data_IF_053346186504
#
_entry.id   IF_053346186504
#
_cell.length_a   1.000
_cell.length_b   1.000
_cell.length_c   1.000
_cell.angle_alpha   90.00
_cell.angle_beta   90.00
_cell.angle_gamma   90.00
#
_symmetry.space_group_name_H-M   'P 1'
#
loop_
_entity.id
_entity.type
_entity.pdbx_description
1 polymer ?
#
# COMPACT_ATOMS: atom_id res chain seq x y z
N UNK A 1 -34.38 -24.49 -4.37
CA UNK A 1 -33.70 -23.55 -5.31
C UNK A 1 -32.71 -23.01 -4.76
N UNK A 2 -31.47 -23.57 -4.58
CA UNK A 2 -29.86 -23.17 -3.41
C UNK A 2 -29.82 -22.00 -4.35
N UNK A 3 -29.85 -20.43 -4.13
CA UNK A 3 -29.01 -19.76 -4.44
C UNK A 3 -27.22 -19.99 -4.28
N UNK A 4 -26.61 -20.33 -5.35
CA UNK A 4 -25.29 -20.18 -5.57
C UNK A 4 -24.64 -18.88 -5.35
N UNK A 5 -23.92 -18.64 -3.97
CA UNK A 5 -23.60 -17.15 -3.54
C UNK A 5 -22.26 -16.85 -4.92
N UNK A 6 -22.56 -16.02 -5.74
CA UNK A 6 -21.34 -15.75 -6.59
C UNK A 6 -19.55 -15.37 -5.75
N UNK A 7 -19.62 -15.20 -4.81
CA UNK A 7 -18.39 -14.98 -4.00
C UNK A 7 -17.63 -16.07 -3.91
N UNK A 8 -17.81 -17.18 -4.48
CA UNK A 8 -16.86 -18.38 -4.50
C UNK A 8 -15.61 -18.67 -5.51
N UNK A 9 -15.97 -17.42 -6.50
CA UNK A 9 -14.96 -17.92 -7.69
C UNK A 9 -13.46 -16.95 -7.41
N UNK A 10 -13.18 -15.74 -6.26
CA UNK A 10 -11.88 -14.88 -6.62
C UNK A 10 -10.79 -15.82 -5.61
N UNK A 11 -11.30 -16.75 -4.66
CA UNK A 11 -10.43 -17.67 -3.98
C UNK A 11 -9.32 -18.70 -4.72
N UNK A 12 -9.71 -18.42 -6.25
CA UNK A 12 -8.95 -19.24 -7.23
C UNK A 12 -7.84 -19.20 -7.79
N UNK A 13 -6.69 -19.76 -7.15
CA UNK A 13 -5.58 -19.35 -7.64
C UNK A 13 -5.31 -20.09 -8.68
N UNK A 14 -5.09 -19.22 -9.96
CA UNK A 14 -4.19 -20.04 -11.29
C UNK A 14 -2.97 -21.10 -10.50
N UNK A 15 -3.55 -22.41 -11.30
CA UNK A 15 -2.40 -23.56 -11.44
C UNK A 15 -1.51 -23.04 -12.57
N UNK A 16 -0.80 -22.74 -12.69
CA UNK A 16 0.39 -22.70 -13.37
C UNK A 16 1.05 -23.90 -14.28
N UNK A 17 0.67 -24.37 -15.14
CA UNK A 17 0.53 -25.53 -16.49
C UNK A 17 1.77 -25.46 -17.29
N UNK A 18 2.49 -26.04 -16.73
CA UNK A 18 4.08 -26.27 -17.50
C UNK A 18 4.12 -25.92 -19.00
N UNK A 19 5.36 -25.06 -19.89
CA UNK A 19 5.15 -24.91 -20.67
C UNK A 19 5.43 -23.79 -21.31
N UNK A 20 6.90 -23.62 -21.68
CA UNK A 20 7.50 -22.91 -22.83
C UNK A 20 8.09 -21.34 -22.73
N UNK A 21 9.04 -21.62 -22.37
CA UNK A 21 10.41 -20.46 -22.07
C UNK A 21 10.41 -20.03 -23.82
N UNK A 22 10.14 -18.75 -23.79
CA UNK A 22 10.34 -17.56 -24.89
C UNK A 22 10.08 -16.13 -24.75
N UNK A 23 10.12 -15.22 -24.18
CA UNK A 23 10.45 -13.51 -24.04
C UNK A 23 9.28 -13.28 -23.03
N UNK A 24 9.85 -13.34 -21.88
CA UNK A 24 9.02 -12.59 -20.66
C UNK A 24 9.59 -11.19 -20.16
N UNK A 25 10.25 -10.26 -20.83
CA UNK A 25 10.73 -9.07 -20.57
C UNK A 25 9.47 -7.87 -20.53
N UNK A 26 9.52 -8.25 -21.93
CA UNK A 26 8.76 -6.75 -22.26
C UNK A 26 7.60 -6.97 -21.66
N UNK A 27 6.92 -7.91 -21.79
CA UNK A 27 5.42 -8.13 -21.52
C UNK A 27 5.38 -7.74 -19.38
N UNK A 28 6.14 -8.08 -18.85
CA UNK A 28 6.27 -7.68 -17.47
C UNK A 28 6.73 -6.52 -17.22
N UNK A 29 7.15 -5.71 -17.74
CA UNK A 29 7.51 -4.07 -17.89
C UNK A 29 6.34 -3.19 -18.91
N UNK A 30 5.85 -3.53 -19.70
CA UNK A 30 4.47 -3.65 -20.31
C UNK A 30 3.29 -3.40 -18.79
N UNK A 31 2.94 -4.57 -18.19
CA UNK A 31 2.28 -4.57 -17.56
C UNK A 31 2.70 -3.66 -16.12
N UNK A 32 3.45 -3.52 -15.73
CA UNK A 32 4.12 -2.60 -14.71
C UNK A 32 3.98 -0.87 -15.16
N UNK A 33 4.07 -0.38 -16.20
CA UNK A 33 3.82 0.99 -16.82
C UNK A 33 2.49 1.15 -16.91
N UNK A 34 1.41 0.14 -17.28
CA UNK A 34 0.25 0.18 -17.31
C UNK A 34 -0.41 0.33 -15.99
N UNK A 35 -0.20 -0.23 -14.67
CA UNK A 35 -0.40 0.03 -13.49
C UNK A 35 0.19 1.07 -13.06
N UNK A 36 1.45 1.61 -13.23
CA UNK A 36 1.71 2.96 -12.77
C UNK A 36 1.16 4.47 -13.62
N UNK A 37 0.83 4.58 -14.89
CA UNK A 37 -0.51 5.35 -15.64
C UNK A 37 -1.74 5.07 -14.98
N UNK A 38 -2.16 4.25 -14.80
CA UNK A 38 -3.45 3.82 -14.11
C UNK A 38 -3.93 4.40 -12.73
N UNK A 39 -2.81 4.62 -11.91
CA UNK A 39 -2.47 5.08 -11.00
C UNK A 39 -2.26 6.82 -10.83
N UNK A 40 -1.47 7.26 -12.25
CA UNK A 40 -1.27 8.53 -12.38
C UNK A 40 -2.73 9.05 -12.57
N UNK A 41 -3.50 8.05 -13.62
CA UNK A 41 -4.83 8.16 -13.96
C UNK A 41 -5.72 8.73 -13.12
N UNK A 42 -6.22 7.96 -12.15
CA UNK A 42 -6.87 7.89 -10.79
C UNK A 42 -6.40 9.11 -9.76
N UNK A 43 -5.17 10.00 -10.46
CA UNK A 43 -4.94 11.40 -9.79
C UNK A 43 -3.98 10.99 -8.79
N UNK A 44 -3.16 10.26 -8.46
CA UNK A 44 -2.38 9.83 -7.73
C UNK A 44 -0.98 10.23 -7.52
N UNK A 45 -0.60 11.39 -6.98
CA UNK A 45 0.98 11.85 -7.76
C UNK A 45 2.05 11.21 -7.32
N UNK A 46 2.62 10.45 -8.31
CA UNK A 46 3.89 9.98 -7.80
C UNK A 46 4.92 10.36 -8.06
N UNK A 47 5.61 9.84 -6.97
CA UNK A 47 7.66 10.18 -7.37
C UNK A 47 8.73 8.24 -7.62
N UNK A 48 9.35 8.82 -7.92
CA UNK A 48 10.04 7.53 -8.05
C UNK A 48 10.89 7.44 -6.44
N UNK A 49 10.74 5.83 -6.32
CA UNK A 49 11.35 5.63 -5.33
C UNK A 49 12.38 4.62 -5.62
N UNK A 50 13.46 3.90 -4.31
CA UNK A 50 13.99 3.06 -4.66
C UNK A 50 13.50 1.78 -4.51
N UNK A 51 14.32 0.89 -5.22
CA UNK A 51 13.92 -0.53 -5.27
C UNK A 51 14.86 -0.99 -5.03
N UNK A 52 14.74 -2.66 -4.62
CA UNK A 52 15.66 -3.87 -4.45
C UNK A 52 16.83 -3.94 -5.15
N UNK A 53 17.82 -4.04 -4.92
CA UNK A 53 19.60 -4.71 -5.85
C UNK A 53 19.87 -4.98 -4.94
N UNK A 54 20.36 -5.91 -5.43
CA UNK A 54 20.99 -7.32 -4.55
C UNK A 54 20.08 -7.76 -3.46
N UNK A 55 21.28 -8.01 -2.28
CA UNK A 55 20.84 -8.37 -0.76
C UNK A 55 19.95 -7.21 -0.49
N UNK A 56 20.10 -5.99 -0.79
CA UNK A 56 19.81 -4.85 -0.11
C UNK A 56 19.01 -3.40 -1.08
N UNK A 57 19.42 -2.38 -0.78
CA UNK A 57 19.03 -0.87 -1.68
C UNK A 57 19.18 -0.28 -2.84
N UNK A 58 18.57 0.01 -3.87
CA UNK A 58 19.29 0.65 -5.13
C UNK A 58 19.61 2.33 -4.85
N UNK A 59 19.69 2.74 -3.32
CA UNK A 59 20.05 4.19 -2.87
C UNK A 59 21.82 3.90 -2.50
N UNK A 60 22.60 2.43 -2.37
CA UNK A 60 24.09 2.29 -2.71
C UNK A 60 24.49 2.92 -0.99
N UNK A 61 23.43 3.31 -0.25
CA UNK A 61 23.77 3.15 0.73
C UNK A 61 23.38 2.33 2.23
N UNK A 62 24.65 1.57 2.51
CA UNK A 62 25.04 0.33 3.46
C UNK A 62 24.61 0.90 4.79
N UNK A 63 23.36 -0.26 5.07
CA UNK A 63 22.81 -0.08 6.08
C UNK A 63 21.63 0.95 5.92
N UNK A 64 20.73 0.67 4.78
CA UNK A 64 19.34 1.38 4.49
C UNK A 64 18.22 1.01 5.55
N UNK A 65 17.78 2.11 6.01
CA UNK A 65 17.02 1.65 6.84
C UNK A 65 15.47 1.29 6.15
N UNK A 66 15.20 1.44 5.60
CA UNK A 66 13.83 1.32 4.60
C UNK A 66 14.21 0.90 3.47
N UNK A 67 15.09 -0.45 3.00
CA UNK A 67 15.55 -0.89 1.95
C UNK A 67 14.03 -1.16 1.01
N UNK A 68 14.02 0.03 -0.12
CA UNK A 68 13.26 -0.10 -1.20
C UNK A 68 11.88 0.43 -0.88
N UNK A 69 12.08 1.27 -0.02
CA UNK A 69 10.82 1.65 0.52
C UNK A 69 10.48 3.72 0.44
N UNK A 70 11.94 4.01 0.41
CA UNK A 70 11.74 5.15 0.42
C UNK A 70 12.06 6.04 -0.44
N UNK A 71 11.26 7.28 -1.17
CA UNK A 71 11.80 8.29 -2.49
C UNK A 71 13.34 8.74 -2.64
N UNK A 72 13.44 8.26 -4.12
CA UNK A 72 14.73 8.68 -4.44
C UNK A 72 15.24 10.34 -4.12
N UNK A 73 14.39 11.17 -4.16
CA UNK A 73 14.80 12.39 -3.89
C UNK A 73 14.28 13.11 -3.57
N UNK A 74 15.22 13.77 -2.01
CA UNK A 74 14.59 14.38 -0.64
C UNK A 74 13.20 15.61 -1.46
N UNK A 75 13.15 15.62 -2.10
CA UNK A 75 12.61 17.00 -3.16
C UNK A 75 11.08 16.38 -3.63
N UNK A 76 10.81 14.68 -2.99
CA UNK A 76 9.62 14.39 -3.95
C UNK A 76 8.30 14.82 -3.68
N UNK A 77 8.02 15.54 -2.18
CA UNK A 77 6.82 16.12 -2.37
C UNK A 77 6.43 17.26 -3.71
N UNK A 78 7.27 17.89 -3.59
CA UNK A 78 7.27 18.53 -5.09
C UNK A 78 7.43 18.55 -6.23
N UNK A 79 8.24 16.92 -6.66
CA UNK A 79 8.19 16.37 -7.51
C UNK A 79 7.17 15.65 -7.89
N UNK A 80 6.72 15.21 -7.22
CA UNK A 80 5.44 14.13 -7.32
C UNK A 80 4.62 14.81 -8.16
N UNK A 81 3.79 13.95 -9.24
CA UNK A 81 3.34 14.47 -10.23
C UNK A 81 2.31 13.22 -10.78
N UNK A 82 0.85 13.57 -11.64
CA UNK A 82 0.11 13.16 -12.29
C UNK A 82 0.42 13.22 -13.84
N UNK A 83 0.94 13.72 -14.45
CA UNK A 83 1.83 13.77 -15.79
C UNK A 83 2.31 12.38 -16.01
N UNK A 84 1.27 11.67 -16.98
CA UNK A 84 1.96 10.70 -17.63
C UNK A 84 3.50 10.78 -18.34
N UNK A 85 3.85 11.82 -18.77
CA UNK A 85 4.83 11.89 -19.83
C UNK A 85 5.83 12.12 -18.61
N UNK A 86 5.97 12.49 -17.63
CA UNK A 86 7.04 12.19 -16.44
C UNK A 86 6.74 11.43 -16.08
N UNK A 87 6.35 10.80 -15.59
CA UNK A 87 6.14 9.51 -14.90
C UNK A 87 6.88 8.28 -16.06
N UNK A 88 6.42 8.28 -17.13
CA UNK A 88 6.93 7.45 -18.33
C UNK A 88 7.80 7.68 -18.42
N UNK A 89 8.85 9.33 -18.56
CA UNK A 89 10.25 9.87 -18.76
C UNK A 89 11.09 8.69 -17.62
N UNK A 90 10.85 8.85 -15.95
CA UNK A 90 11.21 8.15 -15.05
C UNK A 90 11.35 6.99 -15.60
N UNK A 91 10.52 6.13 -15.67
CA UNK A 91 10.17 4.69 -15.81
C UNK A 91 11.07 4.43 -16.96
N UNK A 92 11.82 4.83 -17.99
CA UNK A 92 12.51 4.80 -18.56
C UNK A 92 13.82 5.36 -18.41
N UNK A 93 14.13 6.00 -17.72
CA UNK A 93 15.53 6.22 -17.47
C UNK A 93 15.76 5.09 -16.01
N UNK A 94 14.84 4.67 -15.13
CA UNK A 94 15.43 3.62 -14.41
C UNK A 94 13.67 2.29 -14.57
N UNK A 95 14.06 1.71 -15.36
CA UNK A 95 13.10 0.68 -15.26
C UNK A 95 12.70 -0.55 -13.94
N UNK A 96 13.55 -0.12 -13.14
CA UNK A 96 13.42 -0.98 -12.00
C UNK A 96 13.18 0.16 -10.78
N UNK A 97 12.97 1.74 -11.07
CA UNK A 97 12.49 2.17 -9.98
C UNK A 97 11.22 1.76 -9.72
N UNK A 98 10.78 1.57 -8.21
CA UNK A 98 8.99 1.88 -7.16
C UNK A 98 8.91 3.11 -7.72
N UNK A 99 7.89 3.29 -6.99
CA UNK A 99 7.06 4.69 -7.43
C UNK A 99 6.35 4.66 -5.78
N UNK A 100 6.35 5.60 -5.51
CA UNK A 100 5.47 6.20 -4.27
C UNK A 100 4.63 7.41 -4.53
N UNK A 101 3.30 7.19 -3.83
CA UNK A 101 2.25 8.44 -4.20
C UNK A 101 2.39 9.61 -2.65
N UNK A 102 2.50 10.53 -3.05
CA UNK A 102 2.06 11.76 -1.86
C UNK A 102 0.97 11.88 -1.37
N UNK A 103 0.84 11.38 -0.03
CA UNK A 103 -0.68 11.66 0.49
C UNK A 103 -0.92 13.16 1.15
N UNK A 104 -2.19 13.55 1.70
CA UNK A 104 -2.30 13.85 1.95
C UNK A 104 -2.95 15.68 1.34
N UNK A 105 -2.42 15.61 0.27
CA UNK A 105 -3.16 15.99 -1.30
C UNK A 105 -4.82 15.90 -2.03
N UNK A 106 -4.54 14.92 -2.07
CA UNK A 106 -5.58 14.44 -3.16
C UNK A 106 -6.55 12.71 -2.40
N UNK A 107 -5.25 12.42 -1.84
CA UNK A 107 -5.64 11.52 -1.11
C UNK A 107 -5.10 10.89 -0.07
N UNK A 108 -5.80 10.37 1.39
CA UNK A 108 -5.05 10.03 2.71
C UNK A 108 -4.85 8.16 2.45
N UNK A 109 -3.87 7.78 3.00
CA UNK A 109 -3.99 6.34 2.85
C UNK A 109 -4.20 5.67 5.02
N UNK A 110 -5.20 4.62 4.61
CA UNK A 110 -4.99 4.05 6.27
C UNK A 110 -3.93 2.67 5.96
N UNK A 111 -3.28 2.90 7.12
CA UNK A 111 -2.23 1.48 6.66
C UNK A 111 -2.49 0.58 8.19
N UNK A 112 -2.75 -0.92 7.93
CA UNK A 112 -3.05 -1.76 9.12
C UNK A 112 -2.66 -2.86 8.89
N UNK A 113 -2.42 -3.90 9.71
CA UNK A 113 -1.84 -5.09 9.65
C UNK A 113 -2.93 -5.89 8.74
N UNK A 114 -2.05 -6.86 8.09
CA UNK A 114 -2.49 -7.19 6.95
C UNK A 114 -4.11 -8.00 7.30
N UNK A 115 -3.89 -9.31 8.07
CA UNK A 115 -4.88 -9.72 8.69
C UNK A 115 -5.81 -8.70 9.21
N UNK A 116 -5.78 -8.01 10.23
CA UNK A 116 -6.41 -6.88 9.87
C UNK A 116 -7.65 -6.32 9.37
N UNK A 117 -7.10 -5.83 8.14
CA UNK A 117 -6.79 -5.66 7.00
C UNK A 117 -8.19 -6.29 6.19
N UNK A 118 -7.47 -7.60 5.86
CA UNK A 118 -8.69 -8.43 5.19
C UNK A 118 -10.13 -8.49 5.90
N UNK A 119 -10.09 -8.73 7.54
CA UNK A 119 -10.92 -8.82 8.32
C UNK A 119 -11.89 -7.36 8.24
N UNK A 120 -11.50 -6.20 7.95
CA UNK A 120 -12.29 -5.33 8.21
C UNK A 120 -12.72 -5.14 6.97
N UNK A 121 -12.00 -5.25 5.39
CA UNK A 121 -12.57 -5.46 4.53
C UNK A 121 -13.76 -6.68 3.80
N UNK A 122 -13.55 -7.60 4.69
CA UNK A 122 -14.73 -8.54 4.54
C UNK A 122 -16.39 -7.96 5.15
N UNK A 123 -15.95 -7.40 6.44
CA UNK A 123 -16.85 -6.69 7.20
C UNK A 123 -17.50 -5.33 6.49
N UNK A 124 -16.95 -4.77 6.30
CA UNK A 124 -17.67 -3.09 5.16
C UNK A 124 -18.31 -3.55 4.33
N UNK A 125 -17.90 -4.91 3.16
CA UNK A 125 -17.99 -5.65 2.13
C UNK A 125 -19.82 -6.45 2.74
N UNK A 126 -19.64 -6.83 3.51
CA UNK A 126 -20.95 -7.51 4.13
C UNK A 126 -21.63 -6.42 4.43
N UNK A 127 -21.42 -5.24 5.21
CA UNK A 127 -22.26 -3.85 5.72
C UNK A 127 -22.56 -2.88 4.56
N UNK A 128 -22.15 -3.59 3.24
CA UNK A 128 -22.51 -2.90 1.67
C UNK A 128 -21.84 -1.40 2.09
N UNK A 129 -20.72 -1.12 2.69
CA UNK A 129 -19.76 0.10 2.50
C UNK A 129 -18.97 0.12 1.64
N UNK A 130 -18.41 1.37 0.88
CA UNK A 130 -18.13 1.89 -0.22
C UNK A 130 -17.13 1.77 0.15
N UNK A 131 -15.59 0.70 -0.48
CA UNK A 131 -14.58 0.89 0.04
C UNK A 131 -13.53 1.30 -2.09
N UNK A 132 -13.01 2.05 -1.57
CA UNK A 132 -12.13 2.69 -2.53
C UNK A 132 -10.88 1.57 -2.87
N UNK A 133 -9.64 2.22 -3.33
CA UNK A 133 -8.32 1.13 -3.97
C UNK A 133 -8.28 0.60 -2.49
N UNK A 134 -7.68 -0.40 -2.71
CA UNK A 134 -6.61 -1.25 -1.69
C UNK A 134 -5.45 -2.15 -2.26
N UNK A 135 -4.57 -1.74 -1.34
CA UNK A 135 -3.16 -2.22 -1.70
C UNK A 135 -3.08 -2.84 -0.85
N UNK A 136 -1.70 -4.29 -1.03
CA UNK A 136 -1.51 -4.86 0.05
C UNK A 136 0.08 -5.23 -0.15
N UNK A 137 0.89 -4.80 1.15
CA UNK A 137 2.47 -5.01 0.60
C UNK A 137 2.30 -6.19 1.61
N UNK A 138 3.41 -7.56 1.01
CA UNK A 138 4.03 -8.74 1.86
C UNK A 138 5.40 -8.15 2.04
N UNK A 139 6.04 -8.40 3.15
CA UNK A 139 7.63 -8.48 3.01
C UNK A 139 8.06 -10.25 3.80
N UNK A 140 8.72 -10.74 3.28
CA UNK A 140 9.41 -12.48 3.70
C UNK A 140 9.65 -11.87 5.42
N UNK A 141 10.01 -10.85 6.07
CA UNK A 141 10.62 -10.68 7.50
C UNK A 141 9.93 -9.75 8.30
N UNK A 142 8.76 -8.99 7.46
CA UNK A 142 8.01 -8.03 8.39
C UNK A 142 6.39 -8.54 8.27
N UNK A 143 5.09 -8.20 9.42
CA UNK A 143 4.37 -8.38 8.91
C UNK A 143 3.32 -7.64 8.00
N UNK A 144 2.80 -8.63 7.04
CA UNK A 144 2.14 -7.77 5.90
C UNK A 144 1.34 -6.76 6.85
N UNK A 145 0.92 -5.79 5.13
CA UNK A 145 0.08 -4.32 5.24
C UNK A 145 -0.88 -4.60 4.61
N UNK A 146 -1.84 -3.72 4.67
CA UNK A 146 -2.90 -3.83 3.95
C UNK A 146 -3.41 -1.86 3.95
N UNK A 147 -3.14 -1.14 2.36
CA UNK A 147 -3.31 0.13 2.57
C UNK A 147 -4.89 0.19 2.02
N UNK A 148 -5.51 1.15 2.97
CA UNK A 148 -6.82 1.61 1.86
C UNK A 148 -6.51 2.84 1.62
N UNK A 149 -7.20 3.25 0.43
CA UNK A 149 -6.76 4.91 -0.14
C UNK A 149 -8.15 5.28 0.11
N UNK A 150 -8.31 6.73 0.44
CA UNK A 150 -9.33 7.47 0.75
C UNK A 150 -9.48 8.50 0.07
N UNK A 151 -10.26 9.45 0.45
CA UNK A 151 -10.07 10.86 0.73
C UNK A 151 -9.55 11.51 1.51
N UNK A 152 -8.98 12.38 1.30
CA UNK A 152 -7.93 13.16 2.24
C UNK A 152 -9.01 13.68 3.31
N UNK A 153 -8.54 13.58 4.72
CA UNK A 153 -9.54 14.33 5.72
C UNK A 153 -10.21 15.70 5.77
N UNK A 154 -8.62 16.07 4.87
CA UNK A 154 -9.10 17.88 4.34
C UNK A 154 -8.00 18.22 3.93
N UNK A 155 -8.08 18.78 2.38
CA UNK A 155 -7.42 19.80 2.08
C UNK A 155 -8.73 21.54 2.61
N UNK A 156 -8.55 21.62 3.98
CA UNK A 156 -9.26 22.72 4.20
C UNK A 156 -8.76 23.89 3.07
N UNK A 157 -9.34 24.97 2.66
CA UNK A 157 -9.04 26.06 1.93
C UNK A 157 -8.15 27.24 3.13
N UNK A 158 -8.23 26.97 4.31
CA UNK A 158 -7.25 27.58 5.07
C UNK A 158 -6.26 27.00 5.51
N UNK A 159 -4.80 26.98 5.71
CA UNK A 159 -4.00 25.87 6.32
C UNK A 159 -4.13 25.98 7.69
N UNK A 160 -4.99 27.14 8.23
CA UNK A 160 -5.25 27.10 9.74
C UNK A 160 -6.47 26.14 10.12
N UNK A 161 -7.07 25.50 9.53
CA UNK A 161 -7.90 24.83 10.06
C UNK A 161 -7.32 23.42 9.90
N UNK A 162 -6.03 22.65 9.13
CA UNK A 162 -5.40 21.63 9.39
C UNK A 162 -5.11 21.50 10.50
N UNK A 163 -5.48 20.34 11.47
CA UNK A 163 -5.15 19.86 12.61
C UNK A 163 -4.44 18.37 12.46
N UNK A 164 -3.01 18.07 13.16
CA UNK A 164 -2.59 16.87 13.55
C UNK A 164 -3.17 16.07 14.47
N UNK A 165 -3.09 14.84 14.12
CA UNK A 165 -4.24 13.26 14.85
C UNK A 165 -3.13 12.62 15.11
N UNK A 166 -3.17 11.78 16.43
CA UNK A 166 -2.43 10.64 16.94
C UNK A 166 -2.00 9.91 16.51
N UNK A 167 -3.13 9.62 14.92
CA UNK A 167 -3.15 8.69 14.32
C UNK A 167 -2.22 8.93 12.56
N UNK A 168 -1.57 10.20 12.65
CA UNK A 168 -0.81 10.45 11.52
C UNK A 168 0.56 10.31 11.43
N UNK A 169 0.69 9.31 10.43
CA UNK A 169 2.08 8.51 10.50
C UNK A 169 3.02 9.39 9.23
N UNK A 170 4.25 9.66 9.89
CA UNK A 170 5.33 9.87 8.79
C UNK A 170 6.39 8.96 8.74
N UNK A 171 7.04 8.59 7.33
CA UNK A 171 8.10 7.73 7.36
C UNK A 171 9.21 7.54 8.57
N UNK A 172 9.29 8.80 9.68
CA UNK A 172 10.50 8.81 10.50
C UNK A 172 9.32 8.10 11.76
N UNK A 173 8.05 8.11 11.82
CA UNK A 173 7.20 7.49 13.12
C UNK A 173 6.65 6.08 12.35
N UNK A 174 7.00 5.50 11.82
CA UNK A 174 6.35 4.04 11.35
C UNK A 174 6.38 3.50 12.75
N UNK A 175 7.23 3.35 13.29
CA UNK A 175 7.07 2.23 14.58
C UNK A 175 6.44 2.40 15.71
N UNK A 176 5.92 3.77 15.79
CA UNK A 176 5.22 4.12 16.88
C UNK A 176 3.30 4.02 17.01
N UNK A 177 3.36 3.08 15.87
CA UNK A 177 1.78 3.01 15.54
C UNK A 177 1.80 1.43 14.75
N UNK A 178 2.29 0.38 15.60
CA UNK A 178 1.99 -0.90 15.05
C UNK A 178 0.32 -1.16 14.43
N UNK A 179 -0.49 -0.81 14.96
CA UNK A 179 -2.05 -1.39 14.79
C UNK A 179 -2.51 -0.35 13.85
N UNK A 180 -2.99 0.56 13.85
CA UNK A 180 -3.77 1.31 12.37
C UNK A 180 -2.66 2.62 12.51
N UNK A 181 -2.31 3.50 11.09
CA UNK A 181 -1.32 4.26 10.65
C UNK A 181 -2.29 5.22 9.57
N UNK A 182 -2.09 6.49 9.70
CA UNK A 182 -2.92 7.26 8.60
C UNK A 182 -1.85 8.43 7.98
N UNK A 183 -1.28 7.99 6.68
CA UNK A 183 -0.63 8.54 5.92
C UNK A 183 -1.30 9.66 5.44
N UNK A 184 -0.78 11.14 6.14
CA UNK A 184 -2.09 12.25 5.67
C UNK A 184 -0.63 13.57 5.09
N UNK A 185 -0.62 14.43 5.27
CA UNK A 185 0.36 15.60 4.47
C UNK A 185 1.88 15.26 4.81
N UNK A 186 2.58 15.69 3.79
CA UNK A 186 3.93 14.90 3.99
C UNK A 186 4.38 13.55 4.35
N UNK A 187 3.19 12.64 3.76
CA UNK A 187 3.93 11.18 4.10
C UNK A 187 4.03 10.92 2.49
N UNK A 188 4.03 9.40 2.56
CA UNK A 188 3.61 8.93 0.95
C UNK A 188 3.58 7.31 1.40
N UNK A 189 3.06 6.47 0.46
CA UNK A 189 2.94 5.32 0.46
C UNK A 189 3.48 4.79 -0.79
N UNK A 190 4.04 3.31 -0.97
CA UNK A 190 4.31 2.64 -2.09
C UNK A 190 3.36 2.33 -3.51
N UNK A 191 3.29 2.87 -4.73
CA UNK A 191 2.13 2.35 -4.97
C UNK A 191 2.51 1.12 -5.86
N UNK A 192 1.42 -0.16 -6.01
CA UNK A 192 2.11 -1.17 -7.20
C UNK A 192 2.08 -0.68 -8.59
N UNK A 193 3.11 -2.11 -8.99
CA UNK A 193 3.55 -2.94 -8.26
C UNK A 193 4.88 -2.87 -8.20
N UNK A 194 4.94 -1.93 -6.68
CA UNK A 194 6.21 -1.83 -6.03
C UNK A 194 6.82 -3.19 -5.84
N UNK A 195 8.17 -3.18 -5.94
CA UNK A 195 8.65 -4.54 -5.18
C UNK A 195 9.74 -4.05 -3.82
N UNK A 196 9.44 -4.81 -3.12
CA UNK A 196 10.36 -4.80 -1.40
C UNK A 196 11.21 -6.18 -1.37
N UNK A 197 12.47 -6.06 -0.78
CA UNK A 197 13.48 -6.85 -0.27
C UNK A 197 13.05 -8.38 -0.45
N UNK A 198 13.84 -9.51 -0.71
CA UNK A 198 12.83 -10.79 -1.08
C UNK A 198 12.24 -10.95 -1.84
N UNK A 199 11.29 -11.52 -1.61
CA UNK A 199 10.07 -11.92 -2.76
C UNK A 199 8.33 -11.07 -2.53
N UNK A 200 8.90 -9.91 -1.54
CA UNK A 200 7.85 -8.67 -1.00
C UNK A 200 8.04 -7.74 -2.51
N UNK A 201 6.89 -7.80 -2.23
CA UNK A 201 5.79 -6.73 -3.60
C UNK A 201 4.74 -6.45 -2.81
N UNK A 202 4.59 -5.24 -3.72
CA UNK A 202 3.31 -4.28 -2.88
C UNK A 202 2.32 -4.35 -4.62
N UNK A 203 0.92 -5.10 -4.07
CA UNK A 203 -0.05 -5.06 -5.11
C UNK A 203 -1.27 -4.98 -4.94
N UNK A 204 -1.82 -4.77 -5.40
CA UNK A 204 -3.49 -3.93 -5.78
C UNK A 204 -4.40 -4.72 -5.60
N UNK A 205 -5.08 -5.02 -4.85
CA UNK A 205 -6.02 -5.86 -3.94
C UNK A 205 -7.59 -5.29 -4.79
N UNK A 206 -7.50 -3.97 -4.57
CA UNK A 206 -8.88 -3.27 -5.55
C UNK A 206 -8.08 -2.29 -5.91
N UNK A 207 -8.24 -2.30 -6.83
CA UNK A 207 -7.63 -0.90 -8.00
C UNK A 207 -7.80 0.16 -7.94
N UNK A 208 -6.95 1.45 -8.55
CA UNK A 208 -6.85 2.43 -8.62
C UNK A 208 -7.93 3.07 -9.06
N UNK A 209 -8.51 2.99 -9.94
CA UNK A 209 -9.76 3.32 -10.94
C UNK A 209 -11.54 3.15 -9.67
N UNK A 210 -11.15 2.83 -8.53
CA UNK A 210 -11.80 3.02 -7.56
C UNK A 210 -12.00 4.80 -6.54
N UNK A 211 -13.33 4.74 -6.69
CA UNK A 211 -13.66 6.66 -5.97
C UNK A 211 -12.93 6.20 -4.88
N UNK A 212 -12.42 7.58 -4.27
CA UNK A 212 -11.97 7.79 -2.77
C UNK A 212 -13.17 7.89 -1.57
N UNK A 213 -13.16 6.78 -1.16
CA UNK A 213 -14.12 7.07 -0.13
C UNK A 213 -13.77 8.23 1.15
N UNK A 214 -14.54 8.28 2.11
CA UNK A 214 -14.55 9.63 3.51
C UNK A 214 -13.77 8.32 3.72
N UNK A 215 -12.98 8.84 4.74
CA UNK A 215 -11.94 7.86 5.64
C UNK A 215 -12.74 7.73 7.04
N UNK A 216 -13.20 8.50 7.07
CA UNK A 216 -14.22 8.01 8.84
C UNK A 216 -15.33 7.15 8.30
N UNK A 217 -15.65 6.92 7.11
CA UNK A 217 -16.96 5.29 6.86
C UNK A 217 -15.91 4.09 7.15
N UNK A 218 -14.68 4.25 7.45
CA UNK A 218 -13.91 2.94 7.34
C UNK A 218 -13.07 2.87 8.55
N UNK A 219 -12.82 4.31 9.25
CA UNK A 219 -11.99 4.33 10.94
C UNK A 219 -12.68 2.79 11.57
N UNK A 220 -13.72 2.81 11.85
CA UNK A 220 -14.40 1.70 12.75
C UNK A 220 -14.44 0.81 12.55
N UNK A 221 -14.16 0.08 11.62
CA UNK A 221 -14.00 -0.83 10.86
C UNK A 221 -12.40 -1.61 11.37
N UNK A 222 -11.79 -0.42 10.52
CA UNK A 222 -10.31 -1.02 10.90
C UNK A 222 -9.92 -0.97 12.45
N UNK A 223 -10.62 0.05 13.07
CA UNK A 223 -9.98 0.14 14.44
C UNK A 223 -10.12 -0.89 15.24
N UNK A 224 -11.59 -1.69 15.19
CA UNK A 224 -12.27 -3.04 15.66
C UNK A 224 -11.36 -4.21 15.25
N UNK A 225 -11.12 -4.32 13.78
CA UNK A 225 -10.33 -5.02 13.38
C UNK A 225 -8.67 -5.25 14.07
N UNK A 226 -8.37 -3.91 13.92
CA UNK A 226 -7.08 -4.17 14.29
C UNK A 226 -6.65 -4.06 16.19
N UNK A 227 -8.11 -3.78 16.61
CA UNK A 227 -7.56 -3.90 18.27
C UNK A 227 -7.89 -6.25 18.57
N UNK A 228 -8.78 -6.49 17.84
CA UNK A 228 -8.71 -7.61 17.58
C UNK A 228 -7.87 -8.54 17.50
N UNK A 229 -7.03 -7.96 16.42
CA UNK A 229 -5.90 -8.78 16.06
C UNK A 229 -4.36 -8.47 17.10
N UNK A 230 -4.44 -7.12 18.14
CA UNK A 230 -3.47 -7.29 18.30
C UNK A 230 -3.60 -7.73 20.21
N UNK A 231 -5.53 -8.33 20.31
CA UNK A 231 -5.16 -9.03 21.25
C UNK A 231 -4.76 -10.42 20.96
N UNK A 232 -5.21 -11.03 19.89
CA UNK A 232 -4.33 -12.34 19.62
C UNK A 232 -3.11 -12.39 19.46
N UNK A 233 -2.42 -11.49 19.11
CA UNK A 233 -1.14 -11.70 19.13
C UNK A 233 -0.38 -11.80 20.87
N UNK A 234 -1.23 -10.81 21.49
CA UNK A 234 -0.53 -11.15 22.80
C UNK A 234 -1.44 -12.02 24.03
N UNK A 235 -2.42 -12.52 23.42
CA UNK A 235 -2.46 -14.25 23.62
C UNK A 235 -1.81 -15.13 23.42
N UNK A 236 -1.77 -15.00 22.04
CA UNK A 236 -0.49 -16.12 21.37
C UNK A 236 0.88 -16.23 22.20
N UNK A 237 1.33 -14.88 22.29
CA UNK A 237 2.63 -14.79 22.88
C UNK A 237 2.62 -15.32 24.31
N UNK A 238 1.58 -14.69 24.67
CA UNK A 238 1.32 -15.82 26.24
C UNK A 238 1.02 -17.10 25.97
N UNK A 239 0.33 -17.78 25.42
CA UNK A 239 0.56 -19.18 25.55
C UNK A 239 1.60 -19.76 25.22
N UNK A 240 2.88 -19.32 25.20
CA UNK A 240 4.29 -20.30 24.80
C UNK A 240 4.63 -20.74 26.42
N UNK A 241 4.76 -22.17 26.29
CA UNK A 241 4.85 -22.89 27.44
C UNK A 241 6.74 -22.17 27.80
N UNK A 242 6.83 -21.30 29.16
CA UNK A 242 8.06 -21.12 29.49
C UNK A 242 8.63 -22.08 30.53
N UNK A 243 9.32 -23.30 29.78
CA UNK A 243 10.01 -24.44 30.50
C UNK A 243 10.41 -24.41 31.60
N UNK A 244 10.63 -24.91 32.23
CA UNK A 244 10.64 -25.17 33.96
C UNK A 244 12.36 -26.09 33.68
#
# INVERSE_FOLDING_TARGET
MERKGRFSQWLRRPRSGAGGDQGTGAGAGGVREDLLMAAAAAGFPLAPAAHPSGYGCSCDRIGCPTPARHPVSFAWQTQATTDPDKVAQWLRADPQANFITATGIVHDVLDVPADAGRLALERLGAAEVEVGPVATSSGDLQQGRMLFFTATRGTPDDEDEWWPCELDCHPETMDEHPGLRWHCRGSYVLVPPARLPGDGRVGWVLGPERALPDPLTLLEALTDACARFAGEDQDQAAAWPMGR
#
